data_IF_175381273601
#
_entry.id   IF_175381273601
#
_cell.length_a   1.000
_cell.length_b   1.000
_cell.length_c   1.000
_cell.angle_alpha   90.00
_cell.angle_beta   90.00
_cell.angle_gamma   90.00
#
_symmetry.space_group_name_H-M   'P 1'
#
loop_
_entity.id
_entity.type
_entity.pdbx_description
1 polymer ?
2 water ?
#
# COMPACT_ATOMS: atom_id res chain seq x y z
N UNK A 4 14.78 -7.82 22.35
CA UNK A 4 15.64 -8.72 23.18
C UNK A 4 15.24 -10.19 23.03
N UNK A 5 15.35 -10.94 24.12
CA UNK A 5 15.16 -12.37 24.23
C UNK A 5 13.91 -12.82 24.98
N UNK A 6 12.83 -13.21 24.31
CA UNK A 6 11.60 -13.71 24.94
C UNK A 6 11.55 -15.23 24.99
N UNK A 7 11.45 -15.88 23.83
CA UNK A 7 11.57 -17.33 23.77
C UNK A 7 13.06 -17.70 23.91
N UNK A 8 13.27 -18.98 24.17
CA UNK A 8 14.60 -19.56 24.22
C UNK A 8 15.26 -19.57 22.86
N UNK A 9 14.52 -19.56 21.74
CA UNK A 9 15.20 -19.50 20.45
C UNK A 9 15.72 -18.08 20.24
N UNK A 10 14.92 -17.09 20.67
CA UNK A 10 15.39 -15.72 20.59
C UNK A 10 16.57 -15.44 21.48
N UNK A 11 16.56 -15.95 22.74
CA UNK A 11 17.71 -15.72 23.58
C UNK A 11 18.98 -16.32 23.00
N UNK A 12 18.92 -17.59 22.55
CA UNK A 12 20.10 -18.22 21.97
C UNK A 12 20.58 -17.48 20.70
N UNK A 13 19.66 -17.09 19.84
CA UNK A 13 20.08 -16.47 18.57
C UNK A 13 20.62 -15.09 18.83
N UNK A 14 20.00 -14.33 19.72
CA UNK A 14 20.47 -12.98 19.99
C UNK A 14 21.82 -13.02 20.68
N UNK A 15 22.13 -13.92 21.64
CA UNK A 15 23.51 -13.86 22.15
C UNK A 15 24.52 -14.35 21.11
N UNK A 16 24.13 -15.34 20.28
CA UNK A 16 25.04 -15.71 19.19
C UNK A 16 25.35 -14.57 18.21
N UNK A 17 24.29 -13.84 17.85
CA UNK A 17 24.51 -12.71 16.90
C UNK A 17 25.42 -11.70 17.58
N UNK A 18 25.10 -11.37 18.85
CA UNK A 18 25.84 -10.34 19.55
C UNK A 18 27.28 -10.78 19.77
N UNK A 19 27.57 -12.02 20.13
CA UNK A 19 28.94 -12.49 20.20
C UNK A 19 29.64 -12.46 18.82
N UNK A 20 28.88 -12.89 17.81
CA UNK A 20 29.47 -12.93 16.44
C UNK A 20 29.80 -11.56 15.91
N UNK A 21 28.88 -10.63 16.17
CA UNK A 21 29.14 -9.27 15.63
C UNK A 21 29.92 -8.37 16.55
N UNK A 22 30.30 -8.90 17.73
CA UNK A 22 31.03 -8.12 18.73
C UNK A 22 32.12 -7.20 18.24
N UNK A 23 33.10 -7.64 17.44
CA UNK A 23 34.21 -6.80 17.05
C UNK A 23 33.93 -5.68 16.06
N UNK A 24 32.74 -5.59 15.48
CA UNK A 24 32.40 -4.66 14.43
C UNK A 24 32.10 -3.30 15.09
N UNK A 25 32.81 -2.28 14.64
CA UNK A 25 32.53 -0.96 15.23
C UNK A 25 31.25 -0.41 14.58
N UNK A 26 30.41 0.15 15.46
CA UNK A 26 29.14 0.73 15.09
C UNK A 26 28.07 -0.29 14.82
N UNK A 27 28.20 -1.54 15.24
CA UNK A 27 27.17 -2.56 15.15
C UNK A 27 26.75 -2.92 16.60
N UNK A 28 25.44 -2.94 16.82
CA UNK A 28 24.89 -3.16 18.16
C UNK A 28 23.48 -3.69 18.01
N UNK A 29 23.35 -5.01 17.85
CA UNK A 29 22.09 -5.64 17.59
C UNK A 29 21.25 -5.82 18.86
N UNK A 30 20.02 -5.31 18.84
CA UNK A 30 19.21 -5.21 20.06
C UNK A 30 17.92 -6.02 19.97
N UNK A 31 17.54 -6.38 18.72
CA UNK A 31 16.28 -7.13 18.58
C UNK A 31 16.28 -7.89 17.25
N UNK A 32 15.12 -8.40 16.86
CA UNK A 32 14.95 -9.10 15.63
C UNK A 32 14.14 -8.35 14.57
N UNK A 33 14.06 -7.03 14.72
CA UNK A 33 13.31 -6.25 13.74
C UNK A 33 14.13 -5.09 13.27
N UNK A 34 14.08 -3.92 13.95
CA UNK A 34 14.78 -2.73 13.53
C UNK A 34 16.28 -2.79 13.51
N UNK A 35 16.95 -3.64 14.28
CA UNK A 35 18.39 -3.77 14.18
C UNK A 35 18.83 -4.44 12.85
N UNK A 36 17.94 -4.93 12.02
CA UNK A 36 18.28 -5.62 10.81
C UNK A 36 18.00 -4.81 9.55
N UNK A 37 17.21 -3.75 9.63
CA UNK A 37 16.77 -3.04 8.40
C UNK A 37 17.86 -2.35 7.65
N UNK A 38 18.95 -1.88 8.26
CA UNK A 38 20.02 -1.22 7.50
C UNK A 38 21.01 -2.16 6.82
N UNK A 39 20.91 -3.47 7.05
CA UNK A 39 21.73 -4.43 6.30
C UNK A 39 23.10 -4.69 6.89
N UNK A 40 23.60 -3.91 7.84
CA UNK A 40 24.89 -4.18 8.44
C UNK A 40 24.87 -5.48 9.23
N UNK A 41 23.88 -5.71 10.07
CA UNK A 41 23.92 -6.90 10.94
C UNK A 41 24.07 -8.19 10.13
N UNK A 42 23.19 -8.42 9.13
CA UNK A 42 23.33 -9.64 8.30
C UNK A 42 24.75 -9.70 7.74
N UNK A 43 25.29 -8.62 7.15
CA UNK A 43 26.65 -8.72 6.59
C UNK A 43 27.69 -9.08 7.67
N UNK A 44 27.55 -8.55 8.89
CA UNK A 44 28.52 -8.79 9.94
C UNK A 44 28.43 -10.25 10.37
N UNK A 45 27.24 -10.78 10.45
CA UNK A 45 27.16 -12.19 10.88
C UNK A 45 27.95 -13.07 9.91
N UNK A 46 27.78 -12.78 8.60
CA UNK A 46 28.46 -13.56 7.57
C UNK A 46 29.95 -13.33 7.58
N UNK A 47 30.40 -12.08 7.66
CA UNK A 47 31.75 -11.63 7.55
C UNK A 47 32.63 -12.17 8.70
N UNK A 48 32.04 -12.24 9.88
CA UNK A 48 32.85 -12.65 11.05
C UNK A 48 33.48 -14.01 10.76
N UNK A 49 32.66 -14.92 10.25
CA UNK A 49 33.05 -16.26 9.88
C UNK A 49 34.08 -16.38 8.74
N UNK A 50 34.12 -15.45 7.81
CA UNK A 50 35.12 -15.54 6.73
C UNK A 50 35.47 -14.13 6.29
N UNK A 51 36.33 -13.46 7.01
CA UNK A 51 36.60 -12.03 6.82
C UNK A 51 37.38 -11.76 5.54
N UNK A 52 37.89 -12.74 4.78
CA UNK A 52 38.45 -12.43 3.47
C UNK A 52 37.42 -12.56 2.37
N UNK A 53 36.19 -12.92 2.71
CA UNK A 53 35.11 -13.09 1.74
C UNK A 53 34.60 -11.81 1.07
N UNK A 54 34.77 -10.65 1.66
CA UNK A 54 34.33 -9.38 1.07
C UNK A 54 34.84 -8.27 1.94
N UNK A 55 34.82 -7.04 1.40
CA UNK A 55 35.36 -5.91 2.15
C UNK A 55 34.23 -5.26 2.95
N UNK A 56 34.45 -5.04 4.24
CA UNK A 56 33.47 -4.40 5.08
C UNK A 56 33.20 -2.97 4.60
N UNK A 57 34.29 -2.30 4.21
CA UNK A 57 34.23 -0.88 3.80
C UNK A 57 33.29 -0.74 2.62
N UNK A 58 33.40 -1.66 1.66
CA UNK A 58 32.54 -1.70 0.52
C UNK A 58 31.10 -1.83 0.95
N UNK A 59 30.77 -2.72 1.90
CA UNK A 59 29.38 -2.83 2.36
C UNK A 59 28.93 -1.52 3.09
N UNK A 60 29.80 -0.93 3.90
CA UNK A 60 29.42 0.34 4.59
C UNK A 60 29.07 1.42 3.56
N UNK A 61 29.78 1.49 2.43
CA UNK A 61 29.42 2.44 1.38
C UNK A 61 28.17 2.09 0.60
N UNK A 62 27.65 0.87 0.68
CA UNK A 62 26.42 0.53 0.00
C UNK A 62 25.18 1.11 0.68
N UNK A 63 24.05 1.22 -0.03
CA UNK A 63 22.81 1.64 0.65
C UNK A 63 22.28 0.43 1.39
N UNK A 64 21.28 0.56 2.24
CA UNK A 64 20.70 -0.59 2.93
C UNK A 64 20.19 -1.68 2.03
N UNK A 65 19.49 -1.29 0.95
CA UNK A 65 19.02 -2.34 0.02
C UNK A 65 20.12 -3.13 -0.66
N UNK A 66 21.15 -2.47 -1.15
CA UNK A 66 22.32 -3.07 -1.71
C UNK A 66 22.95 -4.00 -0.64
N UNK A 67 23.13 -3.48 0.56
CA UNK A 67 23.74 -4.34 1.61
C UNK A 67 22.98 -5.62 1.82
N UNK A 68 21.63 -5.56 1.89
CA UNK A 68 20.82 -6.73 2.14
C UNK A 68 20.90 -7.74 0.98
N UNK A 69 20.81 -7.16 -0.22
CA UNK A 69 20.92 -8.03 -1.42
C UNK A 69 22.31 -8.68 -1.37
N UNK A 70 23.36 -7.94 -1.05
CA UNK A 70 24.71 -8.52 -0.99
C UNK A 70 24.78 -9.70 -0.02
N UNK A 71 24.22 -9.54 1.20
CA UNK A 71 24.35 -10.52 2.28
C UNK A 71 23.57 -11.76 1.88
N UNK A 72 22.34 -11.53 1.35
CA UNK A 72 21.53 -12.67 0.93
C UNK A 72 22.15 -13.38 -0.31
N UNK A 73 22.83 -12.62 -1.14
CA UNK A 73 23.48 -13.34 -2.27
C UNK A 73 24.75 -14.08 -1.83
N UNK A 74 25.55 -13.49 -0.96
CA UNK A 74 26.72 -14.14 -0.42
C UNK A 74 26.35 -15.40 0.36
N UNK A 75 25.28 -15.37 1.12
CA UNK A 75 24.85 -16.55 1.86
C UNK A 75 24.47 -17.63 0.85
N UNK A 76 23.81 -17.27 -0.23
CA UNK A 76 23.40 -18.22 -1.25
C UNK A 76 24.60 -18.85 -1.96
N UNK A 77 25.54 -18.00 -2.36
CA UNK A 77 26.59 -18.47 -3.25
C UNK A 77 27.62 -19.22 -2.43
N UNK A 78 27.84 -18.76 -1.17
CA UNK A 78 28.85 -19.39 -0.35
C UNK A 78 28.34 -20.44 0.62
N UNK A 79 27.08 -20.37 0.98
CA UNK A 79 26.60 -21.25 2.05
C UNK A 79 25.51 -22.10 1.49
N UNK A 80 25.11 -21.77 0.25
CA UNK A 80 23.95 -22.51 -0.30
C UNK A 80 22.67 -22.22 0.47
N UNK A 81 22.54 -21.07 1.16
CA UNK A 81 21.31 -20.77 1.87
C UNK A 81 20.28 -20.08 0.97
N UNK A 82 19.09 -20.65 0.91
CA UNK A 82 18.01 -20.10 0.09
C UNK A 82 17.62 -18.71 0.57
N UNK A 83 17.35 -17.79 -0.35
CA UNK A 83 16.98 -16.43 0.03
C UNK A 83 15.58 -16.43 0.58
N UNK A 84 15.41 -16.34 1.89
CA UNK A 84 14.01 -16.38 2.36
C UNK A 84 13.42 -14.97 2.42
N UNK A 85 14.28 -13.95 2.49
CA UNK A 85 13.77 -12.63 2.73
C UNK A 85 14.03 -11.77 1.52
N UNK A 86 13.12 -10.81 1.30
CA UNK A 86 13.39 -9.92 0.15
C UNK A 86 14.01 -8.67 0.72
N UNK A 87 15.05 -8.13 0.13
CA UNK A 87 15.65 -6.91 0.67
C UNK A 87 14.63 -5.84 0.99
N UNK A 88 13.55 -5.56 0.23
CA UNK A 88 12.56 -4.54 0.50
C UNK A 88 11.63 -4.76 1.69
N UNK A 89 11.28 -6.02 1.99
CA UNK A 89 10.54 -6.38 3.18
C UNK A 89 11.32 -6.07 4.46
N UNK A 90 12.63 -5.90 4.27
CA UNK A 90 13.51 -5.60 5.35
C UNK A 90 13.89 -4.12 5.39
N UNK A 91 14.20 -3.50 4.25
CA UNK A 91 14.74 -2.18 4.25
C UNK A 91 13.67 -1.07 4.33
N UNK A 92 12.49 -1.30 3.76
CA UNK A 92 11.56 -0.17 3.72
C UNK A 92 10.44 -0.30 4.72
N UNK A 93 10.27 -1.50 5.26
CA UNK A 93 9.22 -1.66 6.26
C UNK A 93 9.73 -2.45 7.48
N UNK A 94 8.98 -2.29 8.56
CA UNK A 94 9.40 -2.96 9.80
C UNK A 94 9.52 -4.44 9.53
N UNK A 95 10.70 -5.03 9.64
CA UNK A 95 10.87 -6.46 9.37
C UNK A 95 9.94 -7.31 10.20
N UNK A 96 9.50 -8.39 9.58
CA UNK A 96 8.72 -9.42 10.28
C UNK A 96 9.65 -10.27 11.14
N UNK A 97 9.45 -10.26 12.45
CA UNK A 97 10.33 -10.96 13.35
C UNK A 97 10.49 -12.43 13.06
N UNK A 98 9.37 -13.12 12.84
CA UNK A 98 9.39 -14.55 12.55
C UNK A 98 10.37 -14.84 11.40
N UNK A 99 10.22 -14.07 10.33
CA UNK A 99 11.00 -14.21 9.12
C UNK A 99 12.49 -13.98 9.37
N UNK A 100 12.79 -12.91 10.13
CA UNK A 100 14.20 -12.69 10.49
C UNK A 100 14.76 -13.89 11.23
N UNK A 101 14.05 -14.38 12.24
CA UNK A 101 14.52 -15.45 13.09
C UNK A 101 14.72 -16.73 12.26
N UNK A 102 13.75 -16.96 11.38
CA UNK A 102 13.86 -18.19 10.54
C UNK A 102 15.08 -18.05 9.62
N UNK A 103 15.35 -16.91 9.01
CA UNK A 103 16.59 -16.76 8.22
C UNK A 103 17.86 -16.88 9.04
N UNK A 104 17.95 -16.24 10.22
CA UNK A 104 19.06 -16.32 11.11
C UNK A 104 19.24 -17.77 11.59
N UNK A 105 18.17 -18.51 11.78
CA UNK A 105 18.28 -19.93 12.16
C UNK A 105 19.00 -20.72 11.08
N UNK A 106 18.75 -20.40 9.82
CA UNK A 106 19.43 -21.15 8.75
C UNK A 106 20.89 -20.75 8.68
N UNK A 107 21.25 -19.50 9.03
CA UNK A 107 22.64 -19.11 9.12
C UNK A 107 23.39 -19.79 10.26
N UNK A 108 22.70 -19.85 11.39
CA UNK A 108 23.21 -20.45 12.65
C UNK A 108 23.47 -21.93 12.42
N UNK A 109 22.58 -22.58 11.68
CA UNK A 109 22.83 -23.99 11.41
C UNK A 109 24.00 -24.26 10.48
N UNK A 110 24.23 -23.38 9.47
CA UNK A 110 25.23 -23.80 8.47
C UNK A 110 26.58 -23.24 8.80
N UNK A 111 26.61 -22.21 9.61
CA UNK A 111 27.84 -21.51 10.00
C UNK A 111 28.39 -22.23 11.24
N UNK B 8 -27.15 15.40 -25.71
CA UNK B 8 -26.37 16.64 -25.34
C UNK B 8 -25.01 16.50 -26.02
N UNK B 9 -24.02 17.17 -25.51
CA UNK B 9 -22.65 17.03 -25.91
C UNK B 9 -22.04 16.14 -24.83
N UNK B 10 -21.44 15.01 -25.19
CA UNK B 10 -20.75 14.19 -24.22
C UNK B 10 -19.52 14.89 -23.68
N UNK B 11 -18.89 15.65 -24.57
CA UNK B 11 -17.73 16.39 -24.20
C UNK B 11 -18.13 17.47 -23.16
N UNK B 12 -19.22 18.18 -23.35
CA UNK B 12 -19.61 19.17 -22.30
C UNK B 12 -19.85 18.43 -20.97
N UNK B 13 -20.62 17.34 -21.08
CA UNK B 13 -20.89 16.52 -19.88
C UNK B 13 -19.64 16.06 -19.16
N UNK B 14 -18.68 15.47 -19.91
CA UNK B 14 -17.45 14.99 -19.30
C UNK B 14 -16.67 16.15 -18.67
N UNK B 15 -16.61 17.31 -19.35
CA UNK B 15 -15.87 18.45 -18.82
C UNK B 15 -16.48 18.93 -17.51
N UNK B 16 -17.83 18.91 -17.46
CA UNK B 16 -18.57 19.33 -16.28
C UNK B 16 -18.24 18.35 -15.14
N UNK B 17 -18.23 17.05 -15.45
CA UNK B 17 -17.95 16.08 -14.39
C UNK B 17 -16.53 16.28 -13.90
N UNK B 18 -15.63 16.43 -14.88
CA UNK B 18 -14.22 16.56 -14.42
C UNK B 18 -14.03 17.80 -13.60
N UNK B 19 -14.59 18.93 -14.05
CA UNK B 19 -14.41 20.17 -13.28
C UNK B 19 -15.02 20.08 -11.88
N UNK B 20 -16.20 19.48 -11.81
CA UNK B 20 -16.94 19.32 -10.57
C UNK B 20 -16.17 18.46 -9.56
N UNK B 21 -15.58 17.39 -10.08
CA UNK B 21 -14.87 16.48 -9.14
C UNK B 21 -13.40 16.69 -8.98
N UNK B 22 -12.88 17.78 -9.63
CA UNK B 22 -11.44 18.08 -9.59
C UNK B 22 -10.80 18.14 -8.23
N UNK B 23 -11.39 18.80 -7.22
CA UNK B 23 -10.77 18.90 -5.95
C UNK B 23 -10.76 17.63 -5.08
N UNK B 24 -11.38 16.55 -5.47
CA UNK B 24 -11.43 15.33 -4.69
C UNK B 24 -10.17 14.52 -5.05
N UNK B 25 -9.32 14.40 -4.07
CA UNK B 25 -8.07 13.65 -4.18
C UNK B 25 -8.19 12.21 -4.65
N UNK B 26 -9.28 11.48 -4.44
CA UNK B 26 -9.41 10.09 -4.85
C UNK B 26 -10.32 9.90 -6.03
N UNK B 27 -10.62 11.00 -6.78
CA UNK B 27 -11.53 10.83 -7.90
C UNK B 27 -10.69 11.16 -9.15
N UNK B 28 -10.87 10.40 -10.20
CA UNK B 28 -10.18 10.70 -11.47
C UNK B 28 -11.07 10.21 -12.60
N UNK B 29 -12.03 11.00 -13.05
CA UNK B 29 -12.96 10.52 -14.05
C UNK B 29 -12.36 10.57 -15.47
N UNK B 30 -12.25 9.39 -16.06
CA UNK B 30 -11.60 9.28 -17.37
C UNK B 30 -12.57 8.98 -18.49
N UNK B 31 -13.74 8.48 -18.06
CA UNK B 31 -14.74 8.05 -19.03
C UNK B 31 -16.11 7.92 -18.33
N UNK B 32 -17.05 7.28 -19.03
CA UNK B 32 -18.39 7.07 -18.46
C UNK B 32 -18.66 5.60 -18.18
N UNK B 33 -17.60 4.83 -17.84
CA UNK B 33 -17.81 3.42 -17.52
C UNK B 33 -17.11 3.06 -16.23
N UNK B 34 -15.91 2.45 -16.33
CA UNK B 34 -15.25 1.98 -15.11
C UNK B 34 -14.81 3.08 -14.14
N UNK B 35 -14.64 4.34 -14.52
CA UNK B 35 -14.43 5.37 -13.51
C UNK B 35 -15.62 5.57 -12.57
N UNK B 36 -16.77 4.95 -12.78
CA UNK B 36 -17.92 5.13 -11.91
C UNK B 36 -18.18 3.98 -10.97
N UNK B 37 -17.42 2.87 -11.16
CA UNK B 37 -17.75 1.62 -10.45
C UNK B 37 -17.45 1.64 -8.97
N UNK B 38 -16.47 2.40 -8.48
CA UNK B 38 -16.21 2.40 -7.04
C UNK B 38 -17.16 3.30 -6.23
N UNK B 39 -18.11 3.99 -6.87
CA UNK B 39 -19.06 4.90 -6.23
C UNK B 39 -18.55 6.23 -5.76
N UNK B 40 -17.21 6.48 -5.81
CA UNK B 40 -16.71 7.75 -5.28
C UNK B 40 -17.17 8.90 -6.18
N UNK B 41 -16.96 8.78 -7.47
CA UNK B 41 -17.20 9.78 -8.47
C UNK B 41 -18.70 10.22 -8.42
N UNK B 42 -19.67 9.30 -8.32
CA UNK B 42 -21.06 9.75 -8.19
C UNK B 42 -21.26 10.56 -6.91
N UNK B 43 -20.73 10.12 -5.76
CA UNK B 43 -20.85 10.94 -4.56
C UNK B 43 -20.19 12.35 -4.70
N UNK B 44 -19.04 12.39 -5.37
CA UNK B 44 -18.29 13.63 -5.47
C UNK B 44 -19.10 14.59 -6.35
N UNK B 45 -19.80 14.10 -7.35
CA UNK B 45 -20.60 15.08 -8.16
C UNK B 45 -21.66 15.77 -7.31
N UNK B 46 -22.31 14.96 -6.45
CA UNK B 46 -23.33 15.57 -5.55
C UNK B 46 -22.75 16.43 -4.48
N UNK B 47 -21.68 15.93 -3.83
CA UNK B 47 -21.06 16.62 -2.73
C UNK B 47 -20.43 17.96 -3.07
N UNK B 48 -19.82 18.06 -4.27
CA UNK B 48 -19.23 19.33 -4.67
C UNK B 48 -20.23 20.50 -4.59
N UNK B 49 -21.45 20.20 -5.00
CA UNK B 49 -22.52 21.21 -5.05
C UNK B 49 -23.09 21.53 -3.68
N UNK B 50 -23.09 20.55 -2.77
CA UNK B 50 -23.63 20.81 -1.44
C UNK B 50 -22.76 20.07 -0.42
N UNK B 51 -21.63 20.65 -0.11
CA UNK B 51 -20.58 19.99 0.67
C UNK B 51 -20.98 19.63 2.09
N UNK B 52 -22.02 20.24 2.62
CA UNK B 52 -22.54 19.89 3.93
C UNK B 52 -23.66 18.88 3.78
N UNK B 53 -23.90 18.30 2.60
CA UNK B 53 -24.98 17.34 2.41
C UNK B 53 -24.65 16.02 3.13
N UNK B 54 -23.40 15.64 3.30
CA UNK B 54 -23.00 14.39 3.93
C UNK B 54 -21.51 14.44 4.16
N UNK B 55 -20.97 13.55 4.97
CA UNK B 55 -19.53 13.52 5.21
C UNK B 55 -18.87 12.64 4.13
N UNK B 56 -17.82 13.19 3.56
CA UNK B 56 -17.02 12.45 2.58
C UNK B 56 -16.35 11.24 3.20
N UNK B 57 -15.77 11.36 4.36
CA UNK B 57 -15.11 10.29 5.10
C UNK B 57 -15.99 9.09 5.37
N UNK B 58 -17.29 9.33 5.68
CA UNK B 58 -18.23 8.23 5.77
C UNK B 58 -18.34 7.50 4.43
N UNK B 59 -18.40 8.25 3.32
CA UNK B 59 -18.52 7.59 2.02
C UNK B 59 -17.27 6.76 1.77
N UNK B 60 -16.11 7.35 2.04
CA UNK B 60 -14.84 6.67 1.80
C UNK B 60 -14.82 5.30 2.56
N UNK B 61 -15.28 5.29 3.78
CA UNK B 61 -15.36 4.03 4.55
C UNK B 61 -16.40 3.03 4.10
N UNK B 62 -17.30 3.42 3.22
CA UNK B 62 -18.28 2.48 2.70
C UNK B 62 -17.63 1.60 1.64
N UNK B 63 -18.29 0.48 1.35
CA UNK B 63 -17.91 -0.31 0.18
C UNK B 63 -18.50 0.30 -1.08
N UNK B 64 -17.95 -0.02 -2.23
CA UNK B 64 -18.47 0.47 -3.50
C UNK B 64 -19.99 0.39 -3.62
N UNK B 65 -20.57 -0.77 -3.30
CA UNK B 65 -22.00 -0.99 -3.38
C UNK B 65 -22.79 -0.08 -2.46
N UNK B 66 -22.32 0.13 -1.24
CA UNK B 66 -23.00 1.00 -0.31
C UNK B 66 -22.84 2.48 -0.72
N UNK B 67 -21.66 2.87 -1.20
CA UNK B 67 -21.48 4.22 -1.77
C UNK B 67 -22.48 4.52 -2.86
N UNK B 68 -22.67 3.63 -3.83
CA UNK B 68 -23.58 3.84 -4.95
C UNK B 68 -25.02 4.01 -4.49
N UNK B 69 -25.44 3.15 -3.55
CA UNK B 69 -26.74 3.26 -2.90
C UNK B 69 -26.91 4.59 -2.19
N UNK B 70 -25.88 4.98 -1.44
CA UNK B 70 -25.91 6.28 -0.79
C UNK B 70 -26.05 7.42 -1.82
N UNK B 71 -25.37 7.40 -2.95
CA UNK B 71 -25.42 8.55 -3.88
C UNK B 71 -26.81 8.63 -4.52
N UNK B 72 -27.26 7.45 -4.92
CA UNK B 72 -28.58 7.35 -5.57
C UNK B 72 -29.72 7.70 -4.62
N UNK B 73 -29.62 7.46 -3.33
CA UNK B 73 -30.72 7.80 -2.40
C UNK B 73 -30.73 9.28 -2.08
N UNK B 74 -29.49 9.75 -1.87
CA UNK B 74 -29.26 11.18 -1.59
C UNK B 74 -29.79 12.03 -2.73
N UNK B 75 -29.47 11.62 -3.96
CA UNK B 75 -29.93 12.35 -5.12
C UNK B 75 -31.47 12.26 -5.13
N UNK B 76 -32.02 11.11 -4.77
CA UNK B 76 -33.51 11.01 -4.88
C UNK B 76 -34.19 11.92 -3.89
N UNK B 77 -33.76 11.77 -2.64
CA UNK B 77 -34.31 12.51 -1.51
C UNK B 77 -34.12 14.01 -1.63
N UNK B 78 -32.92 14.48 -1.92
CA UNK B 78 -32.61 15.88 -2.05
C UNK B 78 -32.82 16.48 -3.42
N UNK B 79 -32.80 15.79 -4.55
CA UNK B 79 -32.92 16.47 -5.84
C UNK B 79 -34.11 16.01 -6.63
N UNK B 80 -34.74 15.01 -6.03
CA UNK B 80 -35.86 14.35 -6.68
C UNK B 80 -35.41 13.60 -7.93
N UNK B 81 -34.15 13.18 -8.05
CA UNK B 81 -33.73 12.43 -9.21
C UNK B 81 -34.14 10.96 -9.02
N UNK B 82 -34.79 10.40 -10.03
CA UNK B 82 -35.19 9.01 -9.92
C UNK B 82 -34.00 8.04 -10.03
N UNK B 83 -34.04 6.96 -9.25
CA UNK B 83 -32.95 6.01 -9.24
C UNK B 83 -32.98 5.09 -10.47
N UNK B 84 -32.31 5.54 -11.51
CA UNK B 84 -32.20 4.89 -12.79
C UNK B 84 -31.24 3.72 -12.88
N UNK B 85 -30.22 3.76 -12.04
CA UNK B 85 -29.18 2.77 -12.01
C UNK B 85 -29.33 1.98 -10.72
N UNK B 86 -28.93 0.73 -10.85
CA UNK B 86 -28.96 -0.16 -9.69
C UNK B 86 -27.58 -0.24 -9.12
N UNK B 87 -27.39 -0.01 -7.85
CA UNK B 87 -26.05 -0.09 -7.29
C UNK B 87 -25.41 -1.38 -7.77
N UNK B 88 -26.02 -2.54 -7.49
CA UNK B 88 -25.58 -3.83 -7.99
C UNK B 88 -24.98 -3.79 -9.39
N UNK B 89 -25.70 -3.25 -10.35
CA UNK B 89 -25.31 -3.13 -11.74
C UNK B 89 -24.32 -2.05 -12.16
N UNK B 90 -23.55 -1.48 -11.25
CA UNK B 90 -22.50 -0.53 -11.56
C UNK B 90 -21.22 -1.09 -10.92
N UNK B 91 -21.39 -1.72 -9.76
CA UNK B 91 -20.27 -2.21 -9.00
C UNK B 91 -19.67 -3.58 -9.28
N UNK B 92 -20.38 -4.62 -9.68
CA UNK B 92 -19.71 -5.93 -9.84
C UNK B 92 -19.47 -6.14 -11.33
N UNK B 93 -20.25 -5.43 -12.15
CA UNK B 93 -20.04 -5.59 -13.59
C UNK B 93 -19.59 -4.28 -14.25
N UNK B 94 -18.83 -4.35 -15.31
CA UNK B 94 -18.56 -3.20 -16.15
C UNK B 94 -19.84 -2.45 -16.55
N UNK B 95 -19.88 -1.16 -16.22
CA UNK B 95 -21.06 -0.34 -16.43
C UNK B 95 -21.51 -0.13 -17.85
N UNK B 96 -22.84 0.02 -17.98
CA UNK B 96 -23.42 0.33 -19.28
C UNK B 96 -23.30 1.85 -19.49
N UNK B 97 -22.48 2.29 -20.41
CA UNK B 97 -22.16 3.66 -20.69
C UNK B 97 -23.37 4.58 -20.88
N UNK B 98 -24.31 4.19 -21.73
CA UNK B 98 -25.51 5.00 -21.93
C UNK B 98 -26.39 5.17 -20.70
N UNK B 99 -26.45 4.18 -19.82
CA UNK B 99 -27.12 4.37 -18.54
C UNK B 99 -26.42 5.43 -17.69
N UNK B 100 -25.11 5.26 -17.57
CA UNK B 100 -24.28 6.20 -16.79
C UNK B 100 -24.48 7.61 -17.38
N UNK B 101 -24.38 7.88 -18.68
CA UNK B 101 -24.62 9.20 -19.27
C UNK B 101 -26.02 9.77 -19.02
N UNK B 102 -27.03 8.87 -19.06
CA UNK B 102 -28.42 9.29 -18.84
C UNK B 102 -28.59 9.82 -17.43
N UNK B 103 -28.09 9.04 -16.48
CA UNK B 103 -28.10 9.39 -15.09
C UNK B 103 -27.31 10.69 -14.82
N UNK B 104 -26.11 10.82 -15.34
CA UNK B 104 -25.29 12.03 -15.13
C UNK B 104 -25.97 13.25 -15.75
N UNK B 105 -26.63 13.07 -16.91
CA UNK B 105 -27.36 14.18 -17.52
C UNK B 105 -28.48 14.66 -16.62
N UNK B 106 -29.24 13.78 -15.95
CA UNK B 106 -30.29 14.32 -15.04
C UNK B 106 -29.66 15.09 -13.91
N UNK B 107 -28.48 14.67 -13.40
CA UNK B 107 -27.80 15.43 -12.37
C UNK B 107 -27.39 16.78 -13.01
N UNK B 108 -26.80 16.71 -14.20
CA UNK B 108 -26.30 17.93 -14.86
C UNK B 108 -27.38 19.00 -15.08
N UNK B 109 -28.58 18.51 -15.36
CA UNK B 109 -29.77 19.32 -15.59
C UNK B 109 -30.30 19.88 -14.31
N UNK B 110 -30.10 19.25 -13.13
CA UNK B 110 -30.63 19.83 -11.90
C UNK B 110 -29.68 20.44 -10.91
N UNK B 111 -28.40 20.18 -10.79
CA UNK B 111 -27.51 20.79 -9.82
C UNK B 111 -27.00 22.07 -10.42
N UNK B 112 -26.58 23.12 -9.75
CA UNK B 112 -26.79 23.35 -8.34
C UNK B 112 -28.26 23.64 -8.10
N UNK B 113 -28.82 23.28 -6.95
CA UNK B 113 -30.23 23.55 -6.62
C UNK B 113 -30.29 24.89 -5.90
N UNK B 114 -29.86 25.95 -6.59
CA UNK B 114 -29.62 27.29 -6.15
C UNK B 114 -30.05 28.33 -7.19
N UNK B 115 -30.63 29.40 -6.67
CA UNK B 115 -31.17 30.58 -7.31
C UNK B 115 -32.29 30.24 -8.29
#
# INVERSE_FOLDING_TARGET
>A
MSDLQQTNSEKILLSWVRQTTRPYSQVNVLNFTTSWTDGLAFNAVLHRHKPDLFSWDKVVKMSPIERLEHAFSKAQTYLGIEKLLDPEDVAVRLPDKKSIIMYLTSLFEVLPQQVTID
>B
MSDLQQTNSEKILLSWVRQTTRPYSQVNVLNFTTSWTDGLAFNAVLHRHKPDLFSWDKVVKMSPIERLEHAFSKAQTYLGIEKLLDPEDVAVRLPDKKSIIMYLTSLFEVLPQQVTID
#
